data_IF_932089540940
#
_entry.id   IF_932089540940
#
_cell.length_a   1.000
_cell.length_b   1.000
_cell.length_c   1.000
_cell.angle_alpha   90.00
_cell.angle_beta   90.00
_cell.angle_gamma   90.00
#
_symmetry.space_group_name_H-M   'P 1'
#
loop_
_entity.id
_entity.type
_entity.pdbx_description
1 polymer ?
2 non-polymer ?
3 non-polymer ?
4 non-polymer ?
5 water ?
#
# COMPACT_ATOMS: atom_id res chain seq x y z
N UNK A 1 -20.07 10.34 -16.89
CA UNK A 1 -20.90 11.50 -16.60
C UNK A 1 -20.83 11.89 -15.13
N UNK A 2 -21.29 13.10 -14.81
CA UNK A 2 -21.28 13.62 -13.45
C UNK A 2 -22.68 13.44 -12.87
N UNK A 3 -22.77 12.69 -11.78
CA UNK A 3 -24.06 12.43 -11.15
C UNK A 3 -24.73 13.73 -10.71
N UNK A 4 -26.06 13.77 -10.84
CA UNK A 4 -26.78 14.99 -10.49
C UNK A 4 -26.63 15.35 -9.02
N UNK A 5 -26.29 14.40 -8.16
CA UNK A 5 -26.10 14.66 -6.73
C UNK A 5 -24.65 14.93 -6.36
N UNK A 6 -23.74 14.91 -7.33
CA UNK A 6 -22.36 15.27 -7.09
C UNK A 6 -22.20 16.79 -7.12
N UNK A 7 -21.17 17.29 -6.44
CA UNK A 7 -20.85 18.70 -6.43
C UNK A 7 -19.49 18.91 -7.07
N UNK A 8 -19.43 19.79 -8.07
CA UNK A 8 -18.19 20.19 -8.71
C UNK A 8 -18.02 21.68 -8.49
N UNK A 9 -16.96 22.07 -7.79
CA UNK A 9 -16.78 23.49 -7.53
C UNK A 9 -16.67 24.23 -8.85
N UNK A 10 -17.25 25.44 -8.95
CA UNK A 10 -17.14 26.20 -10.20
C UNK A 10 -15.71 26.43 -10.65
N UNK A 11 -14.74 26.44 -9.74
CA UNK A 11 -13.34 26.62 -10.11
C UNK A 11 -12.63 25.33 -10.46
N UNK A 12 -13.24 24.18 -10.19
CA UNK A 12 -12.63 22.91 -10.58
C UNK A 12 -12.81 22.69 -12.07
N UNK A 13 -11.90 21.91 -12.64
CA UNK A 13 -11.91 21.57 -14.05
C UNK A 13 -12.05 20.05 -14.14
N UNK A 14 -13.25 19.59 -14.45
CA UNK A 14 -13.52 18.17 -14.65
C UNK A 14 -13.72 17.98 -16.15
N UNK A 15 -12.81 17.25 -16.78
CA UNK A 15 -12.84 17.15 -18.23
C UNK A 15 -13.93 16.18 -18.68
N UNK A 16 -14.52 16.49 -19.84
CA UNK A 16 -15.58 15.66 -20.39
C UNK A 16 -15.11 14.21 -20.46
N UNK A 17 -15.99 13.29 -20.05
CA UNK A 17 -15.66 11.89 -19.97
C UNK A 17 -15.37 11.40 -18.55
N UNK A 18 -15.01 12.30 -17.64
CA UNK A 18 -14.83 11.91 -16.26
C UNK A 18 -16.15 11.40 -15.67
N UNK A 19 -16.04 10.43 -14.78
CA UNK A 19 -17.19 9.81 -14.15
C UNK A 19 -17.15 10.14 -12.65
N UNK A 20 -18.14 10.90 -12.19
CA UNK A 20 -18.23 11.36 -10.81
C UNK A 20 -19.51 10.79 -10.22
N UNK A 21 -19.38 10.03 -9.14
CA UNK A 21 -20.51 9.33 -8.56
C UNK A 21 -21.37 10.21 -7.68
N UNK A 22 -22.46 9.62 -7.18
CA UNK A 22 -23.42 10.36 -6.39
C UNK A 22 -22.81 10.88 -5.11
N UNK A 23 -23.19 12.10 -4.74
CA UNK A 23 -22.75 12.76 -3.52
C UNK A 23 -21.23 12.84 -3.39
N UNK A 24 -20.51 12.73 -4.51
CA UNK A 24 -19.10 13.08 -4.48
C UNK A 24 -18.94 14.60 -4.46
N UNK A 25 -17.76 15.05 -4.05
CA UNK A 25 -17.48 16.48 -3.90
C UNK A 25 -16.12 16.76 -4.51
N UNK A 26 -16.11 17.51 -5.61
CA UNK A 26 -14.89 17.99 -6.24
C UNK A 26 -14.72 19.44 -5.81
N UNK A 27 -13.74 19.71 -4.95
CA UNK A 27 -13.55 21.02 -4.37
C UNK A 27 -12.83 21.98 -5.29
N UNK A 28 -12.56 23.18 -4.75
CA UNK A 28 -12.00 24.26 -5.58
C UNK A 28 -10.63 23.91 -6.14
N UNK A 29 -10.40 24.36 -7.38
CA UNK A 29 -9.10 24.26 -8.05
C UNK A 29 -8.64 22.81 -8.24
N UNK A 30 -9.55 21.86 -8.21
CA UNK A 30 -9.20 20.48 -8.55
C UNK A 30 -9.16 20.30 -10.06
N UNK A 31 -8.38 19.31 -10.51
CA UNK A 31 -8.27 18.94 -11.91
C UNK A 31 -8.53 17.43 -12.01
N UNK A 32 -9.54 17.05 -12.77
CA UNK A 32 -9.93 15.65 -12.93
C UNK A 32 -9.97 15.32 -14.41
N UNK A 33 -9.11 14.38 -14.82
CA UNK A 33 -8.95 14.04 -16.22
C UNK A 33 -10.14 13.31 -16.82
N UNK A 34 -10.15 13.16 -18.15
CA UNK A 34 -11.30 12.53 -18.81
C UNK A 34 -11.41 11.03 -18.61
N UNK A 35 -10.36 10.37 -18.14
CA UNK A 35 -10.39 8.92 -17.91
C UNK A 35 -10.49 8.57 -16.43
N UNK A 36 -10.84 9.53 -15.60
CA UNK A 36 -10.91 9.32 -14.16
C UNK A 36 -12.31 8.88 -13.79
N UNK A 37 -12.39 7.95 -12.83
CA UNK A 37 -13.66 7.54 -12.24
C UNK A 37 -13.57 7.74 -10.74
N UNK A 38 -14.48 8.53 -10.18
CA UNK A 38 -14.52 8.85 -8.76
C UNK A 38 -15.83 8.34 -8.20
N UNK A 39 -15.74 7.47 -7.19
CA UNK A 39 -16.91 6.76 -6.69
C UNK A 39 -17.79 7.57 -5.76
N UNK A 40 -18.91 6.96 -5.41
CA UNK A 40 -19.93 7.62 -4.61
C UNK A 40 -19.36 8.14 -3.29
N UNK A 41 -19.62 9.41 -3.00
CA UNK A 41 -19.26 9.98 -1.72
C UNK A 41 -17.82 10.42 -1.57
N UNK A 42 -16.97 10.20 -2.55
CA UNK A 42 -15.57 10.60 -2.43
C UNK A 42 -15.43 12.12 -2.51
N UNK A 43 -14.50 12.65 -1.72
CA UNK A 43 -14.26 14.07 -1.58
C UNK A 43 -12.85 14.39 -2.04
N UNK A 44 -12.72 15.33 -2.98
CA UNK A 44 -11.46 15.98 -3.30
C UNK A 44 -11.49 17.37 -2.66
N UNK A 45 -10.73 17.55 -1.58
CA UNK A 45 -10.85 18.75 -0.75
C UNK A 45 -10.66 20.03 -1.56
N UNK A 46 -9.51 20.15 -2.21
CA UNK A 46 -9.14 21.31 -3.02
C UNK A 46 -7.73 21.07 -3.53
N UNK A 47 -7.39 21.75 -4.62
CA UNK A 47 -6.05 21.68 -5.21
C UNK A 47 -5.57 20.24 -5.40
N UNK A 48 -6.46 19.37 -5.88
CA UNK A 48 -6.11 17.97 -6.13
C UNK A 48 -6.03 17.74 -7.63
N UNK A 49 -4.98 17.07 -8.07
CA UNK A 49 -4.84 16.66 -9.47
C UNK A 49 -5.07 15.16 -9.55
N UNK A 50 -6.04 14.76 -10.37
CA UNK A 50 -6.32 13.35 -10.66
C UNK A 50 -6.43 13.20 -12.17
N UNK A 51 -5.58 12.35 -12.75
CA UNK A 51 -5.57 12.19 -14.20
C UNK A 51 -5.19 10.76 -14.54
N UNK A 52 -4.96 10.50 -15.83
CA UNK A 52 -4.69 9.15 -16.30
C UNK A 52 -5.93 8.27 -16.20
N UNK A 53 -5.72 6.98 -16.48
CA UNK A 53 -6.77 5.97 -16.36
C UNK A 53 -6.83 5.53 -14.91
N UNK A 54 -7.69 6.20 -14.15
CA UNK A 54 -7.67 6.13 -12.69
C UNK A 54 -9.06 5.84 -12.16
N UNK A 55 -9.20 4.75 -11.40
CA UNK A 55 -10.47 4.35 -10.81
C UNK A 55 -10.37 4.51 -9.30
N UNK A 56 -11.21 5.37 -8.75
CA UNK A 56 -11.23 5.68 -7.31
C UNK A 56 -12.62 5.31 -6.78
N UNK A 57 -12.63 4.55 -5.69
CA UNK A 57 -13.86 4.01 -5.15
C UNK A 57 -14.65 4.98 -4.29
N UNK A 58 -15.35 4.44 -3.30
CA UNK A 58 -16.33 5.16 -2.51
C UNK A 58 -15.74 5.72 -1.21
N UNK A 59 -16.27 6.87 -0.80
CA UNK A 59 -16.04 7.43 0.53
C UNK A 59 -14.55 7.67 0.83
N UNK A 60 -13.79 8.02 -0.20
CA UNK A 60 -12.40 8.44 0.00
C UNK A 60 -12.34 9.93 0.30
N UNK A 61 -11.29 10.32 1.03
CA UNK A 61 -10.99 11.73 1.26
C UNK A 61 -9.58 11.99 0.76
N UNK A 62 -9.46 12.86 -0.24
CA UNK A 62 -8.19 13.20 -0.85
C UNK A 62 -7.93 14.68 -0.58
N UNK A 63 -6.85 14.98 0.14
CA UNK A 63 -6.56 16.31 0.62
C UNK A 63 -5.75 17.12 -0.40
N UNK A 64 -5.69 18.42 -0.16
CA UNK A 64 -5.09 19.37 -1.09
C UNK A 64 -3.66 18.99 -1.44
N UNK A 65 -3.27 19.29 -2.68
CA UNK A 65 -1.92 19.13 -3.20
C UNK A 65 -1.55 17.67 -3.43
N UNK A 66 -2.52 16.76 -3.40
CA UNK A 66 -2.29 15.37 -3.78
C UNK A 66 -2.27 15.25 -5.30
N UNK A 67 -1.47 14.28 -5.77
CA UNK A 67 -1.34 13.98 -7.20
C UNK A 67 -1.62 12.50 -7.38
N UNK A 68 -2.75 12.18 -7.99
CA UNK A 68 -3.26 10.80 -8.08
C UNK A 68 -3.42 10.42 -9.54
N UNK A 69 -2.78 9.31 -9.94
CA UNK A 69 -2.83 8.84 -11.31
C UNK A 69 -1.73 9.37 -12.19
N UNK A 70 -0.94 10.32 -11.69
CA UNK A 70 0.02 11.04 -12.50
C UNK A 70 1.04 10.09 -13.14
N UNK A 71 1.66 10.59 -14.21
CA UNK A 71 2.77 9.88 -14.85
C UNK A 71 3.79 9.46 -13.79
N UNK A 72 4.29 8.23 -13.92
CA UNK A 72 5.23 7.71 -12.94
C UNK A 72 6.63 8.27 -13.22
N UNK A 73 7.58 7.91 -12.35
CA UNK A 73 8.95 8.39 -12.47
C UNK A 73 9.90 7.32 -12.99
N UNK A 74 9.37 6.19 -13.46
CA UNK A 74 10.25 5.17 -14.00
C UNK A 74 10.95 5.69 -15.25
N UNK A 75 12.24 5.39 -15.35
CA UNK A 75 13.07 6.00 -16.39
C UNK A 75 12.72 5.50 -17.79
N UNK A 76 12.10 4.34 -17.89
CA UNK A 76 11.70 3.81 -19.20
C UNK A 76 10.28 4.18 -19.59
N UNK A 77 9.45 4.63 -18.64
CA UNK A 77 8.08 4.99 -18.99
C UNK A 77 8.10 6.01 -20.12
N UNK A 78 7.16 5.85 -21.06
CA UNK A 78 7.14 6.67 -22.26
C UNK A 78 5.73 7.14 -22.61
N UNK A 79 4.83 7.17 -21.63
CA UNK A 79 3.48 7.62 -21.85
C UNK A 79 2.45 6.56 -22.15
N UNK A 80 2.80 5.28 -22.02
CA UNK A 80 1.84 4.21 -22.30
C UNK A 80 0.62 4.36 -21.39
N UNK A 81 -0.57 4.00 -21.88
CA UNK A 81 -1.79 4.11 -21.05
C UNK A 81 -1.96 3.02 -19.99
N UNK A 82 -1.17 3.17 -18.92
CA UNK A 82 -1.24 2.29 -17.75
C UNK A 82 -2.34 2.79 -16.81
N UNK A 83 -2.47 2.19 -15.62
CA UNK A 83 -3.66 2.41 -14.80
C UNK A 83 -3.32 2.60 -13.33
N UNK A 84 -4.26 3.22 -12.61
CA UNK A 84 -4.27 3.28 -11.16
C UNK A 84 -5.63 2.80 -10.67
N UNK A 85 -5.63 1.99 -9.61
CA UNK A 85 -6.85 1.56 -8.95
C UNK A 85 -6.74 1.90 -7.46
N UNK A 86 -7.76 2.57 -6.94
CA UNK A 86 -7.86 2.90 -5.52
C UNK A 86 -9.24 2.47 -5.06
N UNK A 87 -9.31 1.80 -3.91
CA UNK A 87 -10.56 1.30 -3.38
C UNK A 87 -11.39 2.30 -2.62
N UNK A 88 -11.86 1.91 -1.43
CA UNK A 88 -12.88 2.64 -0.69
C UNK A 88 -12.38 3.13 0.67
N UNK A 89 -12.95 4.25 1.12
CA UNK A 89 -12.77 4.75 2.48
C UNK A 89 -11.30 5.00 2.82
N UNK A 90 -10.51 5.37 1.82
CA UNK A 90 -9.12 5.74 2.07
C UNK A 90 -9.01 7.21 2.44
N UNK A 91 -8.06 7.51 3.31
CA UNK A 91 -7.73 8.89 3.64
C UNK A 91 -6.35 9.18 3.08
N UNK A 92 -6.32 10.09 2.11
CA UNK A 92 -5.13 10.39 1.33
C UNK A 92 -4.81 11.84 1.60
N UNK A 93 -3.75 12.06 2.38
CA UNK A 93 -3.49 13.35 3.01
C UNK A 93 -2.65 14.24 2.09
N UNK A 94 -2.34 15.44 2.57
CA UNK A 94 -1.74 16.47 1.73
C UNK A 94 -0.49 15.95 1.03
N UNK A 95 -0.37 16.28 -0.26
CA UNK A 95 0.84 16.04 -1.03
C UNK A 95 1.14 14.57 -1.27
N UNK A 96 0.20 13.66 -1.06
CA UNK A 96 0.46 12.26 -1.41
C UNK A 96 0.58 12.14 -2.92
N UNK A 97 1.46 11.25 -3.38
CA UNK A 97 1.64 10.98 -4.79
C UNK A 97 1.40 9.49 -5.04
N UNK A 98 0.53 9.20 -6.00
CA UNK A 98 0.21 7.83 -6.41
C UNK A 98 0.29 7.81 -7.93
N UNK A 99 1.27 7.10 -8.46
CA UNK A 99 1.62 7.16 -9.87
C UNK A 99 1.15 5.92 -10.62
N UNK A 100 0.87 6.10 -11.90
CA UNK A 100 0.38 5.03 -12.75
C UNK A 100 1.47 3.98 -12.99
N UNK A 101 1.04 2.79 -13.39
CA UNK A 101 1.95 1.69 -13.61
C UNK A 101 2.83 1.87 -14.84
N UNK A 102 3.67 0.87 -15.07
CA UNK A 102 4.48 0.75 -16.28
C UNK A 102 4.09 -0.52 -17.01
N UNK A 103 4.11 -0.47 -18.35
CA UNK A 103 3.87 -1.67 -19.14
C UNK A 103 4.71 -2.82 -18.61
N UNK A 104 6.02 -2.58 -18.45
CA UNK A 104 6.94 -3.64 -18.03
C UNK A 104 6.58 -4.17 -16.65
N UNK A 105 6.03 -3.34 -15.78
CA UNK A 105 5.69 -3.78 -14.44
C UNK A 105 4.34 -4.44 -14.29
N UNK A 106 3.53 -4.47 -15.36
CA UNK A 106 2.20 -5.03 -15.32
C UNK A 106 1.09 -4.04 -15.56
N UNK A 107 1.40 -2.74 -15.67
CA UNK A 107 0.43 -1.73 -16.08
C UNK A 107 -0.48 -1.19 -15.00
N UNK A 108 -0.30 -1.58 -13.74
CA UNK A 108 -1.25 -1.21 -12.70
C UNK A 108 -0.56 -0.87 -11.38
N UNK A 109 -0.88 0.31 -10.86
CA UNK A 109 -0.63 0.66 -9.47
C UNK A 109 -1.95 0.55 -8.72
N UNK A 110 -1.95 -0.22 -7.63
CA UNK A 110 -3.21 -0.54 -6.95
C UNK A 110 -3.12 -0.24 -5.46
N UNK A 111 -4.19 0.36 -4.95
CA UNK A 111 -4.35 0.65 -3.52
C UNK A 111 -5.71 0.10 -3.09
N UNK A 112 -5.73 -0.55 -1.93
CA UNK A 112 -6.95 -1.17 -1.44
C UNK A 112 -7.90 -0.21 -0.77
N UNK A 113 -8.48 -0.64 0.36
CA UNK A 113 -9.47 0.14 1.07
C UNK A 113 -9.06 0.34 2.51
N UNK A 114 -9.60 1.40 3.12
CA UNK A 114 -9.45 1.68 4.56
C UNK A 114 -8.00 1.98 4.93
N UNK A 115 -7.25 2.56 4.01
CA UNK A 115 -5.86 2.93 4.26
C UNK A 115 -5.77 4.38 4.71
N UNK A 116 -4.71 4.68 5.46
CA UNK A 116 -4.35 6.06 5.81
C UNK A 116 -2.99 6.35 5.18
N UNK A 117 -2.97 7.25 4.21
CA UNK A 117 -1.74 7.62 3.51
C UNK A 117 -1.41 9.05 3.93
N UNK A 118 -0.41 9.17 4.81
CA UNK A 118 -0.11 10.45 5.46
C UNK A 118 0.69 11.35 4.53
N UNK A 119 0.85 12.60 4.97
CA UNK A 119 1.46 13.68 4.22
C UNK A 119 2.69 13.23 3.45
N UNK A 120 2.69 13.43 2.14
CA UNK A 120 3.85 13.18 1.27
C UNK A 120 4.22 11.70 1.20
N UNK A 121 3.32 10.79 1.55
CA UNK A 121 3.57 9.39 1.24
C UNK A 121 3.62 9.21 -0.27
N UNK A 122 4.46 8.30 -0.74
CA UNK A 122 4.65 8.09 -2.18
C UNK A 122 4.38 6.64 -2.53
N UNK A 123 3.52 6.42 -3.53
CA UNK A 123 3.23 5.10 -4.06
C UNK A 123 3.66 5.11 -5.51
N UNK A 124 4.83 4.54 -5.79
CA UNK A 124 5.44 4.53 -7.11
C UNK A 124 4.66 3.63 -8.06
N UNK A 125 5.02 3.72 -9.34
CA UNK A 125 4.44 2.87 -10.36
C UNK A 125 4.46 1.41 -9.94
N UNK A 126 3.39 0.69 -10.28
CA UNK A 126 3.33 -0.77 -10.16
C UNK A 126 3.32 -1.25 -8.72
N UNK A 127 3.07 -0.37 -7.74
CA UNK A 127 2.94 -0.82 -6.36
C UNK A 127 1.56 -1.42 -6.12
N UNK A 128 1.48 -2.31 -5.13
CA UNK A 128 0.22 -2.85 -4.64
C UNK A 128 0.16 -2.61 -3.14
N UNK A 129 -0.78 -1.77 -2.71
CA UNK A 129 -1.06 -1.52 -1.31
C UNK A 129 -2.40 -2.19 -0.99
N UNK A 130 -2.44 -2.92 0.12
CA UNK A 130 -3.63 -3.68 0.47
C UNK A 130 -4.69 -2.88 1.19
N UNK A 131 -5.28 -3.48 2.24
CA UNK A 131 -6.35 -2.88 3.01
C UNK A 131 -5.89 -2.57 4.43
N UNK A 132 -6.38 -1.45 4.97
CA UNK A 132 -6.16 -1.09 6.37
C UNK A 132 -4.69 -0.82 6.69
N UNK A 133 -3.92 -0.36 5.71
CA UNK A 133 -2.52 -0.01 5.93
C UNK A 133 -2.38 1.43 6.41
N UNK A 134 -1.19 1.73 6.93
CA UNK A 134 -0.80 3.09 7.30
C UNK A 134 0.58 3.36 6.72
N UNK A 135 0.68 4.37 5.87
CA UNK A 135 1.96 4.96 5.47
C UNK A 135 2.07 6.33 6.11
N UNK A 136 3.04 6.50 7.01
CA UNK A 136 3.19 7.76 7.73
C UNK A 136 3.88 8.80 6.85
N UNK A 137 4.05 9.99 7.41
CA UNK A 137 4.65 11.12 6.68
C UNK A 137 5.91 10.69 5.96
N UNK A 138 5.99 11.06 4.67
CA UNK A 138 7.20 10.90 3.88
C UNK A 138 7.58 9.44 3.66
N UNK A 139 6.69 8.50 3.97
CA UNK A 139 6.94 7.10 3.68
C UNK A 139 6.94 6.91 2.17
N UNK A 140 7.98 6.28 1.65
CA UNK A 140 8.20 6.23 0.21
C UNK A 140 8.32 4.79 -0.25
N UNK A 141 7.42 4.38 -1.14
CA UNK A 141 7.50 3.09 -1.79
C UNK A 141 8.12 3.30 -3.18
N UNK A 142 9.24 2.63 -3.43
CA UNK A 142 9.82 2.60 -4.77
C UNK A 142 8.96 1.71 -5.67
N UNK A 143 9.37 1.59 -6.93
CA UNK A 143 8.55 0.89 -7.90
C UNK A 143 8.39 -0.58 -7.56
N UNK A 144 7.21 -1.12 -7.88
CA UNK A 144 6.94 -2.55 -7.79
C UNK A 144 6.88 -3.07 -6.35
N UNK A 145 6.64 -2.20 -5.36
CA UNK A 145 6.61 -2.61 -3.96
C UNK A 145 5.21 -3.09 -3.59
N UNK A 146 5.14 -4.15 -2.79
CA UNK A 146 3.87 -4.62 -2.24
C UNK A 146 3.85 -4.35 -0.74
N UNK A 147 2.74 -3.79 -0.27
CA UNK A 147 2.49 -3.60 1.15
C UNK A 147 1.18 -4.32 1.48
N UNK A 148 1.28 -5.37 2.28
CA UNK A 148 0.14 -6.25 2.53
C UNK A 148 -0.74 -5.69 3.65
N UNK A 149 -1.89 -6.35 3.85
CA UNK A 149 -2.94 -5.85 4.73
C UNK A 149 -2.41 -5.50 6.12
N UNK A 150 -2.90 -4.37 6.66
CA UNK A 150 -2.65 -3.95 8.04
C UNK A 150 -1.21 -3.51 8.30
N UNK A 151 -0.32 -3.67 7.32
CA UNK A 151 1.06 -3.25 7.48
C UNK A 151 1.13 -1.75 7.78
N UNK A 152 2.08 -1.37 8.62
CA UNK A 152 2.29 0.02 9.02
C UNK A 152 3.73 0.39 8.70
N UNK A 153 3.92 1.55 8.08
CA UNK A 153 5.24 2.03 7.71
C UNK A 153 5.45 3.39 8.36
N UNK A 154 6.46 3.47 9.23
CA UNK A 154 6.71 4.69 9.97
C UNK A 154 7.18 5.84 9.11
N UNK A 155 7.15 7.03 9.70
CA UNK A 155 7.50 8.23 8.97
C UNK A 155 8.94 8.21 8.51
N UNK A 156 9.17 8.83 7.35
CA UNK A 156 10.50 8.97 6.76
C UNK A 156 11.13 7.62 6.42
N UNK A 157 10.30 6.60 6.18
CA UNK A 157 10.81 5.28 5.85
C UNK A 157 10.64 5.00 4.37
N UNK A 158 11.68 4.48 3.74
CA UNK A 158 11.67 4.16 2.32
C UNK A 158 11.77 2.64 2.13
N UNK A 159 11.05 2.13 1.12
CA UNK A 159 11.06 0.71 0.79
C UNK A 159 11.71 0.55 -0.59
N UNK A 160 12.78 -0.24 -0.65
CA UNK A 160 13.51 -0.46 -1.89
C UNK A 160 12.64 -1.16 -2.92
N UNK A 161 12.88 -0.84 -4.20
CA UNK A 161 12.07 -1.37 -5.29
C UNK A 161 11.96 -2.89 -5.22
N UNK A 162 10.78 -3.41 -5.55
CA UNK A 162 10.44 -4.83 -5.68
C UNK A 162 10.24 -5.51 -4.33
N UNK A 163 10.47 -4.83 -3.20
CA UNK A 163 10.35 -5.46 -1.90
C UNK A 163 8.89 -5.71 -1.56
N UNK A 164 8.68 -6.65 -0.64
CA UNK A 164 7.35 -6.97 -0.12
C UNK A 164 7.33 -6.66 1.36
N UNK A 165 6.34 -5.90 1.78
CA UNK A 165 6.04 -5.65 3.20
C UNK A 165 4.87 -6.56 3.56
N UNK A 166 5.12 -7.57 4.39
CA UNK A 166 4.11 -8.57 4.69
C UNK A 166 2.96 -8.04 5.53
N UNK A 167 1.91 -8.85 5.62
CA UNK A 167 0.72 -8.45 6.35
C UNK A 167 1.01 -8.31 7.84
N UNK A 168 0.39 -7.30 8.46
CA UNK A 168 0.54 -6.99 9.89
C UNK A 168 1.96 -6.62 10.27
N UNK A 169 2.79 -6.24 9.29
CA UNK A 169 4.14 -5.79 9.60
C UNK A 169 4.07 -4.40 10.22
N UNK A 170 5.05 -4.09 11.07
CA UNK A 170 5.29 -2.71 11.49
C UNK A 170 6.74 -2.36 11.21
N UNK A 171 6.95 -1.36 10.38
CA UNK A 171 8.28 -0.81 10.11
C UNK A 171 8.40 0.49 10.88
N UNK A 172 9.37 0.57 11.78
CA UNK A 172 9.59 1.80 12.51
C UNK A 172 9.98 2.95 11.59
N UNK A 173 9.78 4.16 12.08
CA UNK A 173 10.17 5.33 11.33
C UNK A 173 11.68 5.39 11.12
N UNK A 174 12.08 6.28 10.20
CA UNK A 174 13.50 6.53 9.91
C UNK A 174 14.24 5.25 9.53
N UNK A 175 13.56 4.36 8.81
CA UNK A 175 14.14 3.08 8.42
C UNK A 175 14.28 2.99 6.92
N UNK A 176 15.22 2.16 6.48
CA UNK A 176 15.36 1.85 5.06
C UNK A 176 15.26 0.36 4.84
N UNK A 177 14.21 -0.08 4.13
CA UNK A 177 13.92 -1.49 3.94
C UNK A 177 14.47 -1.90 2.57
N UNK A 178 15.49 -2.75 2.57
CA UNK A 178 16.14 -3.17 1.33
C UNK A 178 15.79 -4.61 0.94
N UNK A 179 15.06 -5.34 1.77
CA UNK A 179 14.68 -6.71 1.47
C UNK A 179 13.24 -6.94 1.93
N UNK A 180 12.74 -8.15 1.70
CA UNK A 180 11.35 -8.48 1.99
C UNK A 180 11.14 -8.71 3.48
N UNK A 181 10.00 -8.26 3.99
CA UNK A 181 9.67 -8.36 5.41
C UNK A 181 8.54 -9.37 5.57
N UNK A 182 8.76 -10.48 6.25
CA UNK A 182 7.73 -11.51 6.38
C UNK A 182 6.53 -10.99 7.14
N UNK A 183 5.37 -11.60 6.96
CA UNK A 183 4.17 -11.19 7.70
C UNK A 183 4.41 -11.23 9.20
N UNK A 184 3.75 -10.33 9.91
CA UNK A 184 3.67 -10.28 11.37
C UNK A 184 4.91 -9.74 12.04
N UNK A 185 5.88 -9.21 11.28
CA UNK A 185 7.19 -8.87 11.82
C UNK A 185 7.31 -7.38 12.05
N UNK A 186 8.10 -7.02 13.06
CA UNK A 186 8.53 -5.64 13.30
C UNK A 186 9.91 -5.47 12.69
N UNK A 187 10.07 -4.44 11.87
CA UNK A 187 11.38 -4.11 11.29
C UNK A 187 11.74 -2.68 11.66
N UNK A 188 13.03 -2.41 11.74
CA UNK A 188 13.47 -1.05 11.98
C UNK A 188 14.97 -0.96 11.74
N UNK A 189 15.44 0.25 11.52
CA UNK A 189 16.83 0.47 11.19
C UNK A 189 17.02 0.72 9.71
N UNK A 190 18.31 0.87 9.35
CA UNK A 190 18.68 1.28 8.00
C UNK A 190 20.11 0.76 7.79
N UNK A 191 20.25 -0.37 7.10
CA UNK A 191 19.13 -1.15 6.56
C UNK A 191 18.25 -1.74 7.67
N UNK A 192 17.00 -2.05 7.33
CA UNK A 192 16.06 -2.56 8.33
C UNK A 192 16.33 -4.02 8.65
N UNK A 193 16.23 -4.36 9.93
CA UNK A 193 16.41 -5.71 10.42
C UNK A 193 15.21 -6.11 11.24
N UNK A 194 14.99 -7.41 11.46
CA UNK A 194 13.79 -7.85 12.18
C UNK A 194 13.95 -7.77 13.69
N UNK A 195 12.91 -7.28 14.35
CA UNK A 195 12.87 -7.16 15.81
C UNK A 195 11.68 -7.91 16.40
N UNK A 196 11.42 -9.12 15.91
CA UNK A 196 10.38 -9.95 16.48
C UNK A 196 9.00 -9.73 15.89
N UNK A 197 8.02 -10.37 16.54
CA UNK A 197 6.64 -10.40 16.08
C UNK A 197 5.91 -9.16 16.57
N UNK A 198 5.02 -8.61 15.73
CA UNK A 198 4.19 -7.47 16.09
C UNK A 198 3.04 -7.96 16.97
N UNK A 199 3.38 -8.26 18.22
CA UNK A 199 2.42 -8.89 19.14
C UNK A 199 1.26 -7.95 19.41
N UNK A 200 1.55 -6.67 19.70
CA UNK A 200 0.49 -5.76 20.07
C UNK A 200 -0.52 -5.59 18.93
N UNK A 201 -0.04 -5.47 17.69
CA UNK A 201 -0.96 -5.39 16.57
C UNK A 201 -1.81 -6.65 16.44
N UNK A 202 -1.19 -7.82 16.58
CA UNK A 202 -1.95 -9.06 16.50
C UNK A 202 -2.98 -9.15 17.62
N UNK A 203 -2.61 -8.72 18.83
CA UNK A 203 -3.57 -8.59 19.91
C UNK A 203 -4.77 -7.75 19.48
N UNK A 204 -4.52 -6.50 19.10
CA UNK A 204 -5.60 -5.57 18.82
C UNK A 204 -6.49 -6.01 17.66
N UNK A 205 -5.97 -6.83 16.75
CA UNK A 205 -6.73 -7.24 15.59
C UNK A 205 -7.43 -8.59 15.79
N UNK A 206 -7.44 -9.10 17.01
CA UNK A 206 -8.23 -10.28 17.33
C UNK A 206 -7.57 -11.62 17.09
N UNK A 207 -6.24 -11.66 17.01
CA UNK A 207 -5.56 -12.95 16.90
C UNK A 207 -5.58 -13.67 18.25
N UNK A 208 -5.88 -14.97 18.20
CA UNK A 208 -5.93 -15.75 19.43
C UNK A 208 -4.53 -15.97 20.00
N UNK A 209 -4.49 -16.30 21.30
CA UNK A 209 -3.23 -16.63 21.93
C UNK A 209 -2.52 -17.75 21.18
N UNK A 210 -3.27 -18.78 20.78
CA UNK A 210 -2.66 -19.88 20.03
C UNK A 210 -2.06 -19.39 18.71
N UNK A 211 -2.76 -18.48 18.03
CA UNK A 211 -2.25 -17.97 16.75
C UNK A 211 -0.97 -17.18 16.95
N UNK A 212 -0.92 -16.32 17.96
CA UNK A 212 0.28 -15.53 18.20
C UNK A 212 1.45 -16.45 18.55
N UNK A 213 1.17 -17.50 19.31
CA UNK A 213 2.24 -18.42 19.69
C UNK A 213 2.77 -19.16 18.47
N UNK A 214 1.89 -19.71 17.65
CA UNK A 214 2.33 -20.36 16.41
C UNK A 214 3.13 -19.39 15.54
N UNK A 215 2.64 -18.17 15.40
CA UNK A 215 3.37 -17.17 14.61
C UNK A 215 4.75 -16.94 15.21
N UNK A 216 4.82 -16.74 16.53
CA UNK A 216 6.12 -16.58 17.18
C UNK A 216 7.01 -17.77 16.92
N UNK A 217 6.46 -18.98 16.95
CA UNK A 217 7.28 -20.15 16.66
C UNK A 217 7.75 -20.15 15.21
N UNK A 218 6.88 -19.75 14.27
CA UNK A 218 7.32 -19.62 12.89
C UNK A 218 8.42 -18.58 12.76
N UNK A 219 8.34 -17.50 13.54
CA UNK A 219 9.41 -16.51 13.57
C UNK A 219 10.73 -17.14 14.02
N UNK A 220 10.68 -17.96 15.06
CA UNK A 220 11.91 -18.57 15.58
C UNK A 220 12.50 -19.54 14.57
N UNK A 221 11.66 -20.28 13.87
CA UNK A 221 12.13 -21.15 12.81
C UNK A 221 12.96 -20.36 11.79
N UNK A 222 12.42 -19.23 11.34
CA UNK A 222 13.11 -18.44 10.32
C UNK A 222 14.38 -17.83 10.88
N UNK A 223 14.31 -17.26 12.09
CA UNK A 223 15.36 -16.34 12.54
C UNK A 223 16.18 -16.85 13.71
N UNK A 224 15.77 -17.91 14.39
CA UNK A 224 16.52 -18.40 15.53
C UNK A 224 17.04 -19.82 15.36
N UNK A 225 16.33 -20.67 14.62
CA UNK A 225 16.71 -22.08 14.50
C UNK A 225 18.11 -22.24 13.88
N UNK A 226 18.53 -21.27 13.07
CA UNK A 226 19.76 -21.41 12.31
C UNK A 226 19.62 -22.21 11.03
N UNK A 227 18.47 -22.82 10.79
CA UNK A 227 18.25 -23.55 9.55
C UNK A 227 18.07 -22.57 8.38
N UNK A 228 18.36 -23.07 7.18
CA UNK A 228 18.14 -22.27 5.99
C UNK A 228 16.65 -22.14 5.71
N UNK A 229 16.29 -21.11 4.94
CA UNK A 229 14.90 -20.88 4.60
C UNK A 229 14.29 -22.10 3.92
N UNK A 230 15.08 -22.80 3.09
CA UNK A 230 14.56 -23.98 2.42
C UNK A 230 14.26 -25.10 3.43
N UNK A 231 15.08 -25.24 4.46
CA UNK A 231 14.80 -26.24 5.49
C UNK A 231 13.56 -25.88 6.28
N UNK A 232 13.37 -24.59 6.58
CA UNK A 232 12.26 -24.20 7.43
C UNK A 232 10.93 -24.13 6.67
N UNK A 233 10.96 -23.98 5.35
CA UNK A 233 9.71 -23.88 4.58
C UNK A 233 8.75 -25.02 4.86
N UNK A 234 9.15 -26.30 4.77
CA UNK A 234 8.20 -27.37 5.12
C UNK A 234 7.84 -27.40 6.60
N UNK A 235 8.77 -26.99 7.48
CA UNK A 235 8.44 -26.93 8.90
C UNK A 235 7.33 -25.91 9.17
N UNK A 236 7.37 -24.77 8.48
CA UNK A 236 6.33 -23.76 8.64
C UNK A 236 5.03 -24.24 8.02
N UNK A 237 5.09 -24.86 6.84
CA UNK A 237 3.90 -25.43 6.25
C UNK A 237 3.31 -26.50 7.15
N UNK A 238 4.17 -27.28 7.80
CA UNK A 238 3.71 -28.26 8.78
C UNK A 238 2.95 -27.58 9.91
N UNK A 239 3.55 -26.56 10.53
CA UNK A 239 2.88 -25.85 11.62
C UNK A 239 1.57 -25.24 11.16
N UNK A 240 1.51 -24.78 9.90
CA UNK A 240 0.27 -24.22 9.36
C UNK A 240 -0.83 -25.27 9.18
N UNK A 241 -0.47 -26.56 9.19
CA UNK A 241 -1.50 -27.59 9.15
C UNK A 241 -2.43 -27.48 10.35
N UNK A 242 -1.95 -26.93 11.46
CA UNK A 242 -2.75 -26.73 12.66
C UNK A 242 -3.20 -25.29 12.85
N UNK A 243 -2.31 -24.34 12.58
CA UNK A 243 -2.59 -22.92 12.81
C UNK A 243 -2.65 -22.21 11.46
N UNK A 244 -3.85 -22.01 10.90
CA UNK A 244 -3.93 -21.47 9.54
C UNK A 244 -3.29 -20.11 9.40
N UNK A 245 -3.22 -19.33 10.47
CA UNK A 245 -2.55 -18.03 10.40
C UNK A 245 -1.11 -18.15 9.91
N UNK A 246 -0.47 -19.30 10.16
CA UNK A 246 0.91 -19.47 9.76
C UNK A 246 1.05 -19.60 8.24
N UNK A 247 -0.05 -19.86 7.53
CA UNK A 247 0.02 -19.99 6.08
C UNK A 247 0.45 -18.68 5.43
N UNK A 248 0.13 -17.54 6.05
CA UNK A 248 0.60 -16.25 5.53
C UNK A 248 2.08 -16.28 5.22
N UNK A 249 2.87 -17.00 6.03
CA UNK A 249 4.29 -17.16 5.74
C UNK A 249 4.49 -17.88 4.41
N UNK A 250 3.81 -19.02 4.24
CA UNK A 250 3.94 -19.80 3.02
C UNK A 250 3.58 -18.96 1.79
N UNK A 251 2.43 -18.29 1.83
CA UNK A 251 2.04 -17.46 0.69
C UNK A 251 3.05 -16.35 0.47
N UNK A 252 3.61 -15.80 1.55
CA UNK A 252 4.62 -14.76 1.42
C UNK A 252 5.90 -15.27 0.79
N UNK A 253 6.33 -16.47 1.17
CA UNK A 253 7.55 -17.03 0.60
C UNK A 253 7.42 -17.20 -0.92
N UNK A 254 6.22 -17.55 -1.39
CA UNK A 254 6.03 -17.76 -2.82
C UNK A 254 6.20 -16.47 -3.61
N UNK A 255 5.95 -15.31 -2.98
CA UNK A 255 6.07 -14.03 -3.66
C UNK A 255 7.42 -13.35 -3.47
N UNK A 256 8.16 -13.70 -2.42
CA UNK A 256 9.39 -12.98 -2.10
C UNK A 256 10.43 -13.17 -3.20
N UNK A 257 11.08 -12.07 -3.59
CA UNK A 257 12.11 -12.10 -4.62
C UNK A 257 13.45 -11.53 -4.19
N UNK A 258 13.50 -10.76 -3.09
CA UNK A 258 14.72 -10.09 -2.69
C UNK A 258 15.34 -10.68 -1.44
N UNK A 259 14.86 -11.85 -1.00
CA UNK A 259 15.28 -12.40 0.27
C UNK A 259 14.64 -11.69 1.43
N UNK A 260 14.75 -12.31 2.60
CA UNK A 260 14.18 -11.74 3.82
C UNK A 260 15.16 -10.78 4.47
N UNK A 261 14.61 -9.79 5.17
CA UNK A 261 15.45 -8.98 6.03
C UNK A 261 16.04 -9.88 7.12
N UNK A 262 17.32 -9.68 7.41
CA UNK A 262 17.99 -10.49 8.40
C UNK A 262 18.93 -9.61 9.22
N UNK A 263 19.35 -10.14 10.36
CA UNK A 263 20.21 -9.40 11.28
C UNK A 263 21.64 -9.93 11.18
#
# INVERSE_FOLDING_TARGET
MIDKSAFVHPTAIVEEGASIGANAHIGPFCIVGPHVEIGEGTVLKSHVVVNGHTKIGRDNEIYQFASIGEVNQDLKYAGEPTRVEIGDRNRIRESVTIHRGTVQGGGLTKVGSDNLLMINAHIAHDCTVGNRCILANNATLAGHVSVDDFAIIGGMTAVHQFCIIGAHVMVGGCSGVAQDVPPYVIAQGNHATPFGVNIEGLKRRGFSREAITAIRNAYKLIYRSGKTLDEVKPEIAELAETYPEVKAFTDFFARSTRGLIRHHHHHH
#
